data_IF_802031021616
#
_entry.id   IF_802031021616
#
_cell.length_a   1.000
_cell.length_b   1.000
_cell.length_c   1.000
_cell.angle_alpha   90.00
_cell.angle_beta   90.00
_cell.angle_gamma   90.00
#
_symmetry.space_group_name_H-M   'P 1'
#
loop_
_entity.id
_entity.type
_entity.pdbx_description
1 polymer ?
#
# COMPACT_ATOMS: atom_id res chain seq x y z
N UNK A 1 -3.44 -11.43 70.40
CA UNK A 1 -3.72 -12.05 68.26
C UNK A 1 -3.82 -10.73 67.92
N UNK A 2 -3.75 -9.72 67.65
CA UNK A 2 -4.30 -8.51 67.30
C UNK A 2 -2.33 -7.92 66.61
N UNK A 3 -1.78 -8.25 67.41
CA UNK A 3 -0.73 -7.21 66.94
C UNK A 3 0.37 -7.73 65.66
N UNK A 4 0.44 -9.60 65.72
CA UNK A 4 1.18 -10.10 64.56
C UNK A 4 0.47 -9.53 63.13
N UNK A 5 -0.90 -9.62 62.88
CA UNK A 5 -2.07 -9.59 62.15
C UNK A 5 -1.91 -7.88 61.70
N UNK A 6 -1.25 -7.14 62.18
CA UNK A 6 -1.04 -5.53 62.66
C UNK A 6 0.35 -5.56 61.31
N UNK A 7 1.62 -6.07 61.84
CA UNK A 7 2.73 -6.12 61.00
C UNK A 7 2.50 -7.09 59.88
N UNK A 8 2.01 -8.02 59.75
CA UNK A 8 1.81 -8.83 58.62
C UNK A 8 1.23 -7.80 57.81
N UNK A 9 0.11 -7.28 57.62
CA UNK A 9 -0.39 -6.32 56.79
C UNK A 9 0.57 -5.53 56.47
N UNK A 10 1.20 -4.72 57.24
CA UNK A 10 1.80 -3.33 56.94
C UNK A 10 2.82 -3.71 55.64
N UNK A 11 3.18 -5.01 56.17
CA UNK A 11 4.80 -5.78 55.41
C UNK A 11 4.39 -6.23 53.98
N UNK A 12 3.03 -6.57 53.98
CA UNK A 12 2.61 -6.46 52.36
C UNK A 12 2.11 -5.35 51.54
N UNK A 13 1.32 -4.22 52.35
CA UNK A 13 1.53 -2.51 51.76
C UNK A 13 3.18 -2.20 51.63
N UNK A 14 3.82 -2.51 51.96
CA UNK A 14 5.10 -1.59 52.01
C UNK A 14 6.08 -2.76 50.75
N UNK A 15 5.77 -4.20 50.49
CA UNK A 15 6.05 -4.87 49.66
C UNK A 15 5.36 -4.70 48.10
N UNK A 16 3.99 -4.28 48.32
CA UNK A 16 2.82 -3.73 46.97
C UNK A 16 3.51 -2.73 46.62
N UNK A 17 3.64 -1.56 47.00
CA UNK A 17 4.02 -0.37 47.19
C UNK A 17 5.30 -0.28 46.29
N UNK A 18 6.69 -1.21 46.74
CA UNK A 18 7.67 -1.80 46.45
C UNK A 18 7.66 -2.19 44.88
N UNK A 19 7.00 -2.86 45.13
CA UNK A 19 6.42 -3.72 43.00
C UNK A 19 5.89 -2.78 42.44
N UNK A 20 4.95 -1.64 43.05
CA UNK A 20 4.33 -0.24 41.99
C UNK A 20 5.56 0.34 41.47
N UNK A 21 6.14 0.46 42.24
CA UNK A 21 7.41 1.78 42.13
C UNK A 21 8.16 1.31 41.60
N UNK A 22 8.74 -0.46 41.17
CA UNK A 22 9.80 -0.85 40.17
C UNK A 22 8.85 -0.70 39.49
N UNK A 23 7.33 -1.05 39.09
CA UNK A 23 7.11 -0.89 37.24
C UNK A 23 6.91 0.63 36.80
N UNK A 24 7.17 1.63 37.64
CA UNK A 24 7.33 2.61 36.73
C UNK A 24 8.05 3.21 36.38
N UNK A 25 9.92 2.72 36.33
CA UNK A 25 11.05 2.96 35.90
C UNK A 25 11.11 2.07 34.99
N UNK A 26 10.52 1.24 34.61
CA UNK A 26 10.19 0.71 33.14
C UNK A 26 9.67 1.27 31.94
N UNK A 27 9.37 2.44 31.89
CA UNK A 27 9.78 3.01 31.11
C UNK A 27 10.08 4.69 31.00
N UNK A 28 11.67 4.35 31.08
CA UNK A 28 12.45 5.69 30.79
C UNK A 28 12.13 5.42 29.07
N UNK A 29 11.49 6.14 27.92
CA UNK A 29 11.90 6.26 26.71
C UNK A 29 13.41 6.41 26.77
N UNK A 30 13.96 4.65 25.76
CA UNK A 30 15.79 5.03 25.59
C UNK A 30 15.63 6.32 24.75
N UNK A 31 15.88 7.22 25.56
CA UNK A 31 16.99 8.16 24.49
C UNK A 31 18.12 7.62 24.36
N UNK A 32 18.35 6.87 23.31
CA UNK A 32 19.54 6.66 22.64
C UNK A 32 19.89 7.75 21.80
N UNK A 33 20.51 8.38 22.43
CA UNK A 33 21.05 9.51 21.27
C UNK A 33 21.91 8.94 20.85
N UNK A 34 21.67 8.10 19.57
CA UNK A 34 22.75 7.63 18.89
C UNK A 34 23.08 9.01 17.94
N UNK A 35 24.76 9.40 18.84
CA UNK A 35 25.39 10.52 18.41
C UNK A 35 25.31 10.90 16.77
N UNK A 36 24.92 9.97 15.88
CA UNK A 36 24.70 10.52 14.28
C UNK A 36 23.08 10.72 13.82
N UNK A 37 21.97 11.00 14.79
CA UNK A 37 20.37 11.44 14.23
C UNK A 37 20.34 12.44 15.32
N UNK A 38 20.88 13.54 15.61
CA UNK A 38 20.36 14.69 16.85
C UNK A 38 19.79 15.93 16.14
N UNK A 39 19.62 15.89 14.36
CA UNK A 39 19.39 16.79 13.62
C UNK A 39 18.53 16.11 12.57
N UNK A 40 17.51 16.75 12.06
CA UNK A 40 16.36 16.44 11.40
C UNK A 40 16.96 16.12 9.81
N UNK A 41 16.90 15.33 9.12
CA UNK A 41 17.63 14.98 8.15
C UNK A 41 17.23 15.60 6.90
N UNK A 42 18.24 16.57 6.43
CA UNK A 42 18.38 17.36 4.55
C UNK A 42 17.94 16.41 3.59
N UNK A 43 17.55 16.53 2.58
CA UNK A 43 17.48 15.66 1.55
C UNK A 43 18.67 15.43 1.08
N UNK A 44 20.05 16.14 1.36
CA UNK A 44 21.03 16.07 1.00
C UNK A 44 21.89 14.46 1.73
N UNK A 45 21.22 14.52 2.99
CA UNK A 45 21.90 13.81 3.66
C UNK A 45 20.83 12.13 3.71
N UNK A 46 19.64 12.22 3.20
CA UNK A 46 18.62 11.18 3.12
C UNK A 46 19.46 10.36 1.47
N UNK A 47 19.68 11.51 0.49
CA UNK A 47 20.51 10.69 -1.05
C UNK A 47 21.88 10.26 -0.52
N UNK A 48 22.75 10.55 0.56
CA UNK A 48 23.73 10.15 0.39
C UNK A 48 23.67 8.90 1.34
N UNK A 49 22.52 9.06 2.50
CA UNK A 49 22.57 7.32 2.59
C UNK A 49 21.09 5.77 2.23
N UNK A 50 20.90 6.28 0.82
CA UNK A 50 19.98 5.60 0.39
C UNK A 50 20.83 5.52 -1.13
N UNK A 51 21.10 4.15 -0.91
CA UNK A 51 21.23 3.48 -2.60
C UNK A 51 20.32 2.75 -3.53
N UNK A 52 19.51 3.56 -4.24
CA UNK A 52 18.20 2.97 -5.32
C UNK A 52 19.27 3.01 -5.97
N UNK A 53 19.08 1.65 -6.82
CA UNK A 53 19.33 1.01 -7.90
C UNK A 53 18.14 0.43 -8.89
N UNK A 54 18.35 0.74 -10.40
CA UNK A 54 17.61 -0.44 -11.13
C UNK A 54 18.39 -1.69 -11.38
N UNK A 55 17.90 -2.57 -11.22
CA UNK A 55 18.53 -4.43 -11.49
C UNK A 55 19.18 -4.18 -12.14
N UNK A 56 18.24 -4.28 -13.33
CA UNK A 56 18.38 -4.01 -14.84
C UNK A 56 18.05 -2.93 -15.64
N UNK A 57 19.35 -2.36 -16.38
CA UNK A 57 18.75 -0.96 -16.83
C UNK A 57 18.20 -1.43 -18.25
N UNK A 58 17.11 -0.22 -17.58
CA UNK A 58 15.64 -0.17 -18.57
C UNK A 58 14.19 -0.87 -18.12
N UNK A 59 14.96 -1.85 -16.71
CA UNK A 59 13.58 -2.29 -16.29
C UNK A 59 12.82 -2.08 -15.12
N UNK A 60 11.97 -2.37 -14.94
CA UNK A 60 10.58 -1.50 -13.55
C UNK A 60 11.10 -2.62 -12.46
N UNK A 61 12.34 -2.56 -12.19
CA UNK A 61 12.89 -3.33 -11.50
C UNK A 61 14.16 -2.93 -10.57
N UNK A 62 13.73 -2.50 -9.30
CA UNK A 62 14.87 -1.70 -8.27
C UNK A 62 15.14 -2.27 -7.00
N UNK A 63 15.91 -2.34 -6.89
CA UNK A 63 16.79 -2.39 -5.04
C UNK A 63 16.80 -1.07 -4.26
N UNK A 64 16.42 -0.82 -3.18
CA UNK A 64 16.84 -0.29 -2.35
C UNK A 64 17.59 -0.74 -1.01
N UNK A 65 18.23 -0.10 -0.50
CA UNK A 65 19.15 -0.51 0.73
C UNK A 65 19.67 1.45 1.45
N UNK A 66 19.90 1.54 2.42
CA UNK A 66 20.23 2.51 3.73
C UNK A 66 21.38 1.83 4.44
N UNK A 67 21.81 3.27 4.11
CA UNK A 67 23.32 2.64 4.99
C UNK A 67 24.13 4.44 5.61
N UNK A 68 24.22 4.64 6.76
CA UNK A 68 23.58 4.00 8.09
C UNK A 68 21.84 3.16 8.11
N UNK A 69 21.71 2.17 8.91
CA UNK A 69 19.92 2.41 9.19
C UNK A 69 19.17 3.06 8.96
N UNK A 70 18.47 3.18 8.04
CA UNK A 70 17.40 3.94 8.23
C UNK A 70 15.85 3.13 7.57
N UNK A 71 14.66 3.46 8.37
CA UNK A 71 13.99 3.00 7.49
C UNK A 71 13.09 4.37 6.46
N UNK A 72 13.12 3.80 5.57
CA UNK A 72 12.49 4.52 4.22
C UNK A 72 11.26 4.20 3.64
N UNK A 73 10.61 4.83 2.88
CA UNK A 73 9.26 4.57 2.13
C UNK A 73 9.81 4.58 0.47
N UNK A 74 9.67 4.08 -0.16
CA UNK A 74 9.67 4.64 -1.72
C UNK A 74 8.30 4.24 -2.01
N UNK A 75 8.01 5.39 -3.11
CA UNK A 75 6.67 5.72 -3.51
C UNK A 75 6.90 5.97 -5.11
N UNK A 76 5.36 5.60 -6.01
CA UNK A 76 5.82 5.98 -7.51
C UNK A 76 5.03 7.73 -7.32
N UNK A 77 5.55 7.98 -8.78
CA UNK A 77 5.04 9.22 -9.00
C UNK A 77 3.80 9.97 -8.57
N UNK A 78 2.76 8.52 -8.01
CA UNK A 78 1.19 8.91 -7.76
C UNK A 78 1.10 9.28 -6.26
N UNK A 79 2.81 9.03 -5.67
CA UNK A 79 2.50 8.86 -4.02
C UNK A 79 2.07 7.70 -3.33
N UNK A 80 1.58 6.71 -4.27
CA UNK A 80 1.74 5.28 -4.05
C UNK A 80 3.13 4.35 -3.24
N UNK A 81 2.61 4.14 -2.36
CA UNK A 81 3.67 3.36 -1.68
C UNK A 81 4.23 1.85 -2.08
N UNK A 82 5.10 1.60 -2.47
CA UNK A 82 5.40 0.48 -3.17
C UNK A 82 6.48 0.02 -2.02
N UNK A 83 7.22 0.45 -1.47
CA UNK A 83 7.83 -0.47 -0.40
C UNK A 83 8.02 0.14 0.99
N UNK A 84 8.22 -0.08 2.06
CA UNK A 84 8.57 0.19 3.51
C UNK A 84 9.67 -0.28 3.61
N UNK A 85 11.34 0.18 4.41
CA UNK A 85 12.07 -1.05 4.77
C UNK A 85 13.81 -0.31 4.55
N UNK A 86 14.38 -0.79 5.59
CA UNK A 86 15.76 -0.56 5.45
C UNK A 86 16.25 -0.95 4.04
N UNK A 87 16.16 -2.09 3.72
CA UNK A 87 16.25 -2.28 2.37
C UNK A 87 15.15 -3.34 1.67
N UNK A 88 15.22 -3.40 0.63
CA UNK A 88 13.75 -4.21 -0.20
C UNK A 88 14.43 -4.31 -1.66
N UNK A 89 13.27 -4.73 -2.27
CA UNK A 89 12.98 -4.94 -4.09
C UNK A 89 12.00 -4.30 -4.33
N UNK A 90 11.53 -3.51 -5.41
CA UNK A 90 10.55 -3.04 -5.99
C UNK A 90 10.11 -3.47 -7.72
N UNK A 91 8.75 -3.56 -7.80
CA UNK A 91 8.53 -3.96 -9.39
C UNK A 91 7.50 -2.61 -9.17
N UNK A 92 8.01 -2.11 -10.03
CA UNK A 92 7.29 -0.66 -10.53
C UNK A 92 6.32 -1.22 -11.73
N UNK A 93 5.02 -0.59 -11.69
CA UNK A 93 3.80 -0.78 -12.42
C UNK A 93 3.82 0.39 -13.58
N UNK A 94 3.36 -0.28 -14.09
CA UNK A 94 3.23 1.09 -15.87
C UNK A 94 2.14 1.70 -15.63
N UNK A 95 2.42 3.11 -15.69
CA UNK A 95 3.61 3.93 -16.01
C UNK A 95 4.31 4.00 -15.25
N UNK A 96 5.61 3.91 -14.88
CA UNK A 96 6.75 4.41 -13.80
C UNK A 96 7.80 5.31 -14.55
N UNK A 97 7.48 6.46 -14.42
CA UNK A 97 8.20 7.86 -14.47
C UNK A 97 9.33 8.25 -13.42
N UNK A 98 9.01 8.07 -12.32
CA UNK A 98 9.43 9.20 -10.80
C UNK A 98 9.73 7.92 -10.03
N UNK A 99 10.83 7.64 -8.60
CA UNK A 99 10.81 7.27 -7.73
C UNK A 99 10.52 8.01 -6.63
N UNK A 100 9.81 8.40 -5.57
CA UNK A 100 10.59 9.39 -4.69
C UNK A 100 10.93 8.41 -3.13
N UNK A 101 11.65 8.84 -2.68
CA UNK A 101 12.02 8.29 -1.27
C UNK A 101 11.79 8.67 -0.32
N UNK A 102 10.95 9.01 0.81
CA UNK A 102 10.80 9.59 2.17
C UNK A 102 11.33 8.91 3.33
N UNK A 103 11.95 9.41 4.07
CA UNK A 103 11.86 9.78 5.80
C UNK A 103 11.02 10.56 6.94
N UNK A 104 10.80 9.72 7.49
CA UNK A 104 10.52 10.39 8.89
C UNK A 104 11.50 10.67 9.66
N UNK A 105 11.91 12.00 10.35
CA UNK A 105 12.45 12.68 11.05
C UNK A 105 12.02 11.99 12.59
N UNK A 106 13.04 12.73 13.64
CA UNK A 106 12.59 12.47 15.01
C UNK A 106 11.44 13.25 15.30
N UNK A 107 11.63 14.46 15.02
CA UNK A 107 10.05 16.27 15.19
C UNK A 107 8.95 15.27 14.16
N UNK A 108 8.53 14.48 14.10
CA UNK A 108 7.45 13.81 13.08
C UNK A 108 7.37 14.47 11.56
N UNK A 109 8.31 15.72 10.90
CA UNK A 109 8.43 16.23 9.73
C UNK A 109 8.85 14.91 8.57
N UNK A 110 8.50 14.98 7.34
CA UNK A 110 9.32 14.40 6.37
C UNK A 110 10.36 14.58 5.43
N UNK A 111 11.25 13.76 5.35
CA UNK A 111 12.31 14.02 4.48
C UNK A 111 12.16 13.78 3.56
N UNK A 112 12.22 13.83 2.04
CA UNK A 112 12.28 13.23 0.92
C UNK A 112 12.87 13.70 -0.59
N UNK A 113 13.24 12.73 -1.66
CA UNK A 113 13.83 13.47 -2.64
C UNK A 113 12.75 12.14 -3.71
N UNK A 114 13.53 12.94 -5.28
CA UNK A 114 12.63 12.02 -6.00
C UNK A 114 13.95 12.13 -6.98
N UNK A 115 13.62 10.68 -8.23
CA UNK A 115 14.68 10.37 -8.98
C UNK A 115 13.82 9.99 -9.85
N UNK A 116 13.94 10.82 -11.27
CA UNK A 116 13.07 9.87 -12.90
C UNK A 116 14.14 9.12 -12.81
N UNK A 117 12.76 8.38 -13.30
CA UNK A 117 13.24 6.66 -14.07
C UNK A 117 12.89 6.56 -15.53
N UNK A 118 13.83 5.87 -16.59
CA UNK A 118 13.16 5.55 -17.58
C UNK A 118 12.98 3.86 -17.52
N UNK A 119 11.60 3.33 -18.01
CA UNK A 119 11.42 2.10 -18.28
C UNK A 119 11.65 2.17 -19.89
N UNK A 120 12.19 1.25 -20.47
CA UNK A 120 12.06 0.67 -21.70
C UNK A 120 11.35 -1.20 -21.79
N UNK A 121 11.13 -1.26 -20.73
CA UNK A 121 10.77 -3.09 -20.33
C UNK A 121 9.97 -3.39 -19.14
N UNK A 122 8.75 -3.63 -19.39
CA UNK A 122 8.30 -4.08 -18.40
C UNK A 122 8.27 -5.39 -18.22
N UNK A 123 8.73 -5.86 -16.86
CA UNK A 123 8.93 -7.40 -16.44
C UNK A 123 8.15 -7.88 -15.56
N UNK A 124 7.60 -9.20 -15.40
CA UNK A 124 6.87 -9.44 -13.92
C UNK A 124 5.77 -8.56 -13.86
N UNK A 125 5.10 -7.86 -14.87
CA UNK A 125 3.39 -7.03 -14.25
C UNK A 125 2.52 -8.01 -14.28
N UNK A 126 1.82 -8.47 -13.55
CA UNK A 126 0.38 -9.52 -13.69
C UNK A 126 -0.13 -9.18 -14.69
N UNK A 127 -0.23 -10.44 -15.86
CA UNK A 127 -1.04 -9.92 -16.72
C UNK A 127 -2.25 -9.61 -16.61
N UNK A 128 -3.46 -9.41 -15.37
CA UNK A 128 -4.22 -9.02 -14.81
C UNK A 128 -4.55 -7.17 -15.61
N UNK A 129 -2.63 -6.81 -15.05
CA UNK A 129 -2.97 -5.11 -15.50
C UNK A 129 -3.30 -5.02 -17.03
N UNK A 130 -2.84 -6.04 -17.82
CA UNK A 130 -2.98 -5.82 -19.51
C UNK A 130 -4.13 -6.44 -19.99
N UNK A 131 -4.52 -6.89 -19.34
CA UNK A 131 -6.15 -7.49 -19.44
C UNK A 131 -7.42 -6.52 -19.51
N UNK A 132 -6.80 -5.63 -18.17
CA UNK A 132 -7.88 -4.27 -17.63
C UNK A 132 -7.67 -3.24 -18.51
N UNK A 133 -6.20 -2.59 -18.78
CA UNK A 133 -5.77 -1.49 -19.09
C UNK A 133 -5.18 -1.87 -20.90
N UNK A 134 -5.14 -2.83 -21.29
CA UNK A 134 -4.16 -3.39 -22.93
C UNK A 134 -2.91 -3.15 -22.91
N UNK A 135 -2.28 -3.66 -23.65
CA UNK A 135 -1.21 -4.30 -23.64
C UNK A 135 0.17 -3.05 -23.45
N UNK A 136 -0.22 -1.48 -23.72
CA UNK A 136 0.53 -0.81 -23.84
C UNK A 136 0.29 0.02 -21.83
N UNK A 137 -0.63 -0.67 -21.85
CA UNK A 137 -0.36 -0.32 -20.46
C UNK A 137 -1.43 1.19 -20.17
N UNK A 138 -2.10 1.78 -21.10
CA UNK A 138 -2.91 2.68 -21.20
C UNK A 138 -4.17 2.42 -20.50
N UNK A 139 -5.17 3.62 -20.14
CA UNK A 139 -6.41 3.66 -19.89
C UNK A 139 -7.18 2.78 -21.28
N UNK A 140 -8.24 2.08 -20.32
CA UNK A 140 -8.83 1.51 -21.64
C UNK A 140 -10.40 1.62 -20.40
N UNK A 141 -11.46 1.63 -21.71
CA UNK A 141 -12.94 2.36 -21.35
C UNK A 141 -13.69 0.77 -21.90
N UNK A 142 -14.35 0.79 -20.83
CA UNK A 142 -15.01 -1.09 -21.06
C UNK A 142 -16.53 -0.27 -20.74
N UNK A 143 -17.20 -1.03 -21.69
CA UNK A 143 -18.74 -0.76 -21.77
C UNK A 143 -19.25 -2.28 -22.29
N UNK A 144 -20.82 -2.42 -21.78
CA UNK A 144 -21.57 -3.82 -22.00
C UNK A 144 -21.14 -4.21 -23.58
N UNK A 145 -20.96 -5.55 -23.37
CA UNK A 145 -20.54 -6.09 -24.45
C UNK A 145 -22.54 -6.20 -25.24
N UNK A 146 -22.69 -5.59 -25.66
CA UNK A 146 -24.46 -6.08 -26.31
C UNK A 146 -24.51 -6.83 -26.78
N UNK A 147 -23.60 -7.28 -27.93
CA UNK A 147 -23.69 -8.80 -28.79
C UNK A 147 -23.62 -10.07 -27.78
N UNK A 148 -22.93 -10.12 -26.13
CA UNK A 148 -23.24 -11.39 -25.56
C UNK A 148 -24.11 -12.10 -25.64
N UNK A 149 -24.24 -13.40 -26.16
CA UNK A 149 -25.14 -13.99 -26.51
C UNK A 149 -25.71 -14.97 -25.11
N UNK A 150 -24.91 -14.94 -24.02
CA UNK A 150 -25.50 -15.63 -22.66
C UNK A 150 -25.98 -14.64 -21.92
N UNK A 151 -26.62 -12.98 -22.43
CA UNK A 151 -26.98 -11.52 -21.11
C UNK A 151 -25.21 -11.12 -20.78
N UNK A 152 -25.32 -10.24 -20.49
CA UNK A 152 -24.48 -8.67 -20.26
C UNK A 152 -24.22 -9.40 -18.84
N UNK A 153 -24.81 -9.96 -17.89
CA UNK A 153 -24.46 -9.95 -16.36
C UNK A 153 -25.70 -11.33 -15.81
N UNK A 154 -25.00 -11.85 -14.82
CA UNK A 154 -25.64 -13.00 -14.43
C UNK A 154 -24.76 -13.47 -12.92
N UNK A 155 -25.57 -14.81 -12.81
CA UNK A 155 -25.16 -15.46 -11.98
C UNK A 155 -24.61 -17.12 -12.53
N UNK A 156 -23.44 -18.02 -12.01
CA UNK A 156 -23.82 -18.89 -12.79
C UNK A 156 -22.80 -20.24 -11.60
N UNK A 157 -22.14 -21.08 -12.28
CA UNK A 157 -21.39 -22.01 -11.13
C UNK A 157 -20.14 -21.55 -11.09
N UNK A 158 -19.40 -21.33 -9.99
CA UNK A 158 -17.71 -20.93 -9.11
C UNK A 158 -17.13 -22.09 -9.97
N UNK A 159 -16.18 -21.54 -10.55
CA UNK A 159 -15.27 -22.25 -11.56
C UNK A 159 -15.39 -23.08 -13.01
N UNK A 160 -16.98 -23.45 -12.88
CA UNK A 160 -17.37 -24.50 -13.74
C UNK A 160 -18.31 -23.71 -14.76
N UNK A 161 -18.75 -22.26 -14.72
CA UNK A 161 -19.84 -21.52 -15.94
C UNK A 161 -18.99 -20.87 -16.36
N UNK A 162 -18.99 -20.49 -17.93
CA UNK A 162 -18.23 -19.83 -18.45
C UNK A 162 -18.57 -18.32 -18.69
N UNK A 163 -19.79 -18.28 -18.13
CA UNK A 163 -20.55 -17.02 -18.09
C UNK A 163 -21.94 -17.52 -17.40
N UNK A 164 -23.26 -16.26 -17.64
CA UNK A 164 -24.33 -16.27 -17.05
C UNK A 164 -24.81 -17.60 -17.19
N UNK A 165 -25.49 -18.51 -16.45
CA UNK A 165 -26.17 -19.83 -16.83
C UNK A 165 -27.26 -19.95 -15.96
N UNK A 166 -27.65 -19.59 -14.67
CA UNK A 166 -28.77 -19.71 -14.13
C UNK A 166 -29.70 -18.87 -13.51
N UNK A 167 -29.29 -17.12 -14.20
CA UNK A 167 -29.57 -16.48 -14.39
C UNK A 167 -29.05 -15.47 -15.19
N UNK A 168 -29.75 -14.77 -16.11
CA UNK A 168 -28.94 -13.83 -17.01
C UNK A 168 -29.99 -12.07 -17.26
N UNK A 169 -29.35 -11.19 -17.64
CA UNK A 169 -30.16 -9.94 -17.80
C UNK A 169 -29.44 -9.48 -19.30
N UNK A 170 -30.09 -9.63 -20.50
CA UNK A 170 -29.65 -8.92 -21.50
C UNK A 170 -29.79 -7.73 -21.80
N UNK A 171 -28.97 -7.21 -22.39
CA UNK A 171 -28.94 -5.87 -23.38
C UNK A 171 -30.12 -4.70 -22.93
N UNK A 172 -31.60 -5.47 -23.60
CA UNK A 172 -32.80 -4.48 -23.66
C UNK A 172 -33.36 -4.48 -22.07
N UNK A 173 -32.93 -5.60 -20.77
CA UNK A 173 -33.36 -5.46 -20.06
C UNK A 173 -32.55 -4.59 -18.60
N UNK A 174 -30.62 -4.23 -19.22
CA UNK A 174 -29.94 -3.48 -18.18
C UNK A 174 -30.74 -2.35 -17.58
N UNK A 175 -31.03 -1.79 -18.42
CA UNK A 175 -31.61 0.06 -17.65
C UNK A 175 -32.79 0.16 -16.45
N UNK A 176 -33.67 -1.40 -16.77
CA UNK A 176 -34.88 -1.74 -16.02
C UNK A 176 -34.14 -2.04 -14.93
N UNK A 177 -33.04 -2.95 -15.03
CA UNK A 177 -31.81 -3.82 -13.95
C UNK A 177 -31.46 -3.12 -13.16
N UNK A 178 -30.94 -2.31 -13.50
CA UNK A 178 -29.86 -1.05 -12.59
C UNK A 178 -31.02 -0.12 -11.92
N UNK A 179 -31.96 0.35 -12.39
CA UNK A 179 -33.01 1.34 -12.35
C UNK A 179 -33.58 0.96 -10.67
N UNK A 180 -34.33 -0.68 -11.29
CA UNK A 180 -34.55 -1.06 -9.69
C UNK A 180 -33.81 -1.46 -8.72
N UNK A 181 -32.64 -1.69 -9.10
CA UNK A 181 -31.10 -1.63 -7.60
C UNK A 181 -31.09 -0.32 -7.45
N UNK A 182 -30.94 1.00 -7.72
CA UNK A 182 -30.57 2.15 -7.43
C UNK A 182 -29.17 2.42 -8.15
N UNK A 183 -29.09 1.81 -9.21
CA UNK A 183 -28.09 2.33 -10.11
C UNK A 183 -28.38 2.77 -11.30
N UNK A 184 -29.06 3.48 -11.81
CA UNK A 184 -29.87 3.98 -13.02
C UNK A 184 -28.71 4.41 -13.82
N UNK A 185 -27.44 5.29 -13.15
CA UNK A 185 -26.81 5.34 -14.35
C UNK A 185 -25.37 4.42 -14.82
N UNK A 186 -25.34 3.26 -14.23
CA UNK A 186 -25.02 2.26 -14.80
C UNK A 186 -25.53 1.09 -15.54
N UNK A 187 -26.70 1.46 -16.59
CA UNK A 187 -27.53 1.02 -17.62
C UNK A 187 -26.75 0.76 -18.90
N UNK A 188 -27.61 0.43 -19.73
CA UNK A 188 -26.40 0.27 -20.93
C UNK A 188 -25.69 0.93 -21.43
N UNK A 189 -26.16 2.36 -21.67
CA UNK A 189 -24.97 3.71 -21.40
C UNK A 189 -23.56 3.59 -20.36
N UNK A 190 -23.75 2.94 -19.40
CA UNK A 190 -22.71 2.58 -18.37
C UNK A 190 -21.39 2.24 -19.15
N UNK A 191 -20.45 2.73 -18.23
CA UNK A 191 -19.33 2.71 -18.87
C UNK A 191 -18.45 3.02 -17.55
N UNK A 192 -17.03 1.97 -17.70
CA UNK A 192 -16.07 1.89 -16.72
C UNK A 192 -14.76 2.17 -16.73
N UNK A 193 -13.73 3.07 -16.87
CA UNK A 193 -12.45 3.10 -17.02
C UNK A 193 -11.69 2.82 -16.48
N UNK A 194 -10.91 1.69 -16.75
CA UNK A 194 -9.70 1.24 -15.88
C UNK A 194 -7.92 1.86 -16.61
N UNK A 195 -7.16 2.69 -15.86
CA UNK A 195 -5.98 2.72 -15.40
C UNK A 195 -5.02 2.42 -14.61
N UNK A 196 -4.13 1.98 -14.90
CA UNK A 196 -2.84 1.95 -14.19
C UNK A 196 -2.27 3.03 -13.39
N UNK A 197 -2.20 4.63 -14.09
CA UNK A 197 -1.53 5.50 -13.67
C UNK A 197 -2.69 6.02 -12.39
N UNK A 198 -1.65 6.07 -11.01
CA UNK A 198 -2.97 6.40 -10.00
C UNK A 198 -3.36 5.27 -8.94
N UNK A 199 -3.49 4.25 -9.83
CA UNK A 199 -4.46 2.90 -9.37
C UNK A 199 -5.87 3.69 -9.03
N UNK A 200 -6.46 4.43 -10.22
CA UNK A 200 -7.87 4.70 -9.64
C UNK A 200 -8.24 4.11 -10.78
N UNK A 201 -9.63 3.81 -10.68
CA UNK A 201 -11.24 2.95 -11.13
C UNK A 201 -12.38 4.34 -11.51
#
# INVERSE_FOLDING_TARGET
FNSEYTIMIKNIYYIAMALIAGMMVSCDPITESDPGISANLTEADLQARVALTQTTAGQNKFTFSTNPTLTVQVLDQDGAILATGTEGSIIGTPPLTSLTVRAMNQDGSITSFSNDVTISEYVDVPSIYEGLCGPEYNSVTWVWDTDASNGLWGNGAYMESTGPEWWQVQATDIDQQCTEKGYAKDGLEGWMTFTLAGKKV
#
